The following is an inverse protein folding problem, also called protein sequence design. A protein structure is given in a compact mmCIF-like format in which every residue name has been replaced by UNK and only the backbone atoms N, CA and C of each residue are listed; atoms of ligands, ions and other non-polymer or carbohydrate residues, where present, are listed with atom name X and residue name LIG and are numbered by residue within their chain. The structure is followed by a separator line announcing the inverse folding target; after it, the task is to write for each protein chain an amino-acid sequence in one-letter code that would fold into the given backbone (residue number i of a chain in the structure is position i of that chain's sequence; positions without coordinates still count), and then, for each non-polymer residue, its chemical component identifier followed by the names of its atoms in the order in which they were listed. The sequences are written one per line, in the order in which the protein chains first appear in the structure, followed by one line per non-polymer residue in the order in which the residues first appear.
data_IF_570738001948
#
_entry.id   IF_570738001948
#
_cell.length_a   1.000
_cell.length_b   1.000
_cell.length_c   1.000
_cell.angle_alpha   90.00
_cell.angle_beta   90.00
_cell.angle_gamma   90.00
#
_symmetry.space_group_name_H-M   'P 1'
#
loop_
_entity.id
_entity.type
_entity.pdbx_description
1 polymer ?
#
# COMPACT_ATOMS: atom_id res chain seq x y z
N UNK A 1 11.20 1.68 -14.26
CA UNK A 1 10.94 0.57 -13.02
C UNK A 1 11.54 -0.03 -12.94
N UNK A 2 12.71 -0.58 -12.98
CA UNK A 2 13.38 -2.09 -13.16
C UNK A 2 13.13 -3.22 -12.39
N UNK A 3 11.84 -4.40 -11.98
CA UNK A 3 12.04 -5.01 -11.05
C UNK A 3 12.96 -5.83 -10.86
N UNK A 4 13.56 -6.02 -9.81
CA UNK A 4 14.41 -6.79 -9.54
C UNK A 4 15.04 -8.39 -9.84
N UNK A 5 13.88 -8.82 -10.27
CA UNK A 5 13.89 -10.10 -11.54
C UNK A 5 14.78 -9.40 -12.71
N UNK A 6 14.39 -8.05 -13.62
CA UNK A 6 15.15 -7.79 -14.35
C UNK A 6 16.56 -7.27 -14.56
N UNK A 7 16.52 -6.69 -13.05
CA UNK A 7 18.48 -6.80 -13.02
C UNK A 7 19.50 -8.06 -12.88
N UNK A 8 18.46 -8.73 -12.50
CA UNK A 8 19.35 -10.46 -12.55
C UNK A 8 19.85 -10.65 -11.33
N UNK A 9 19.54 -9.85 -10.18
CA UNK A 9 19.45 -9.93 -8.60
C UNK A 9 18.59 -11.33 -8.70
N UNK A 10 18.88 -12.23 -8.63
CA UNK A 10 18.68 -14.06 -8.25
C UNK A 10 19.78 -14.09 -6.87
N UNK A 11 19.24 -14.03 -5.62
CA UNK A 11 19.61 -14.86 -4.79
C UNK A 11 18.79 -15.88 -4.10
N UNK A 12 19.29 -17.24 -5.05
CA UNK A 12 18.88 -17.99 -4.66
C UNK A 12 19.44 -18.59 -3.34
N UNK A 13 18.51 -18.30 -2.13
CA UNK A 13 18.64 -18.88 -0.80
C UNK A 13 18.50 -20.59 -0.85
N UNK A 14 19.78 -21.08 -1.00
CA UNK A 14 20.21 -22.41 -0.63
C UNK A 14 19.05 -22.75 0.12
N UNK A 15 18.56 -23.65 0.34
CA UNK A 15 18.48 -24.80 1.04
C UNK A 15 17.95 -26.12 0.80
N UNK A 16 18.79 -26.85 1.54
CA UNK A 16 18.81 -28.44 1.53
C UNK A 16 17.52 -29.44 1.52
N UNK A 17 17.41 -29.48 0.22
CA UNK A 17 15.70 -30.35 0.01
C UNK A 17 16.28 -31.49 0.35
N UNK A 18 16.36 -32.56 1.40
CA UNK A 18 16.17 -34.10 1.68
C UNK A 18 14.46 -33.76 2.78
N UNK A 19 13.56 -34.14 2.27
CA UNK A 19 12.74 -34.68 2.52
C UNK A 19 11.38 -35.37 2.14
N UNK A 20 11.05 -36.08 1.41
CA UNK A 20 10.33 -36.37 0.58
C UNK A 20 8.87 -36.45 1.26
N UNK A 21 8.25 -35.52 1.45
CA UNK A 21 7.08 -35.51 2.20
C UNK A 21 5.80 -34.84 1.13
N UNK A 22 4.95 -36.26 1.55
CA UNK A 22 3.39 -35.69 0.63
C UNK A 22 2.12 -35.28 1.14
N UNK A 23 2.92 -34.55 2.03
CA UNK A 23 1.69 -33.89 3.08
C UNK A 23 1.71 -32.21 2.26
N UNK A 24 0.64 -31.91 1.38
CA UNK A 24 -0.19 -30.58 0.87
C UNK A 24 -0.66 -30.24 1.89
N UNK A 25 -1.24 -30.86 3.20
CA UNK A 25 -2.03 -29.61 4.17
C UNK A 25 -1.53 -28.69 4.81
N UNK A 26 -1.80 -27.74 4.56
CA UNK A 26 -1.30 -26.62 5.48
C UNK A 26 -1.68 -26.43 6.34
N UNK A 27 -1.12 -26.57 7.74
CA UNK A 27 -1.66 -26.35 9.25
C UNK A 27 -2.09 -24.87 9.37
N UNK A 28 -3.34 -25.39 9.99
CA UNK A 28 -4.39 -24.28 10.64
C UNK A 28 -3.83 -23.32 11.65
N UNK A 29 -3.07 -23.88 12.82
CA UNK A 29 -2.52 -23.40 13.93
C UNK A 29 -1.06 -23.57 14.09
N UNK A 30 0.11 -22.79 15.09
CA UNK A 30 1.28 -22.91 14.91
C UNK A 30 1.56 -24.59 15.95
N UNK A 31 0.47 -25.08 16.32
CA UNK A 31 0.92 -25.79 17.56
C UNK A 31 0.71 -27.80 15.92
N UNK A 32 0.07 -27.48 15.11
CA UNK A 32 -0.12 -27.98 14.33
C UNK A 32 1.24 -28.47 13.24
N UNK A 33 1.42 -26.82 13.39
CA UNK A 33 3.03 -26.68 12.20
C UNK A 33 4.08 -27.33 13.35
N UNK A 34 4.36 -27.00 14.77
CA UNK A 34 5.29 -27.18 15.60
C UNK A 34 5.29 -28.97 15.10
N UNK A 35 4.42 -29.85 15.04
CA UNK A 35 4.30 -31.27 14.66
C UNK A 35 5.36 -32.00 13.54
N UNK A 36 5.87 -30.65 12.94
CA UNK A 36 6.42 -31.01 11.63
C UNK A 36 7.37 -30.39 11.39
N UNK A 37 8.83 -30.97 10.68
CA UNK A 37 9.98 -30.70 10.83
C UNK A 37 10.11 -29.35 9.74
N UNK A 38 9.67 -29.68 8.53
CA UNK A 38 9.52 -28.96 7.95
C UNK A 38 9.12 -27.73 7.97
N UNK A 39 8.07 -27.42 8.81
CA UNK A 39 7.19 -26.33 9.27
C UNK A 39 8.07 -25.72 10.14
N UNK A 40 8.71 -26.30 11.20
CA UNK A 40 9.70 -25.65 12.66
C UNK A 40 10.52 -25.05 11.64
N UNK A 41 11.55 -25.94 10.46
CA UNK A 41 12.22 -24.96 9.54
C UNK A 41 11.84 -23.76 9.00
N UNK A 42 10.76 -23.91 8.06
CA UNK A 42 10.23 -22.33 8.00
C UNK A 42 9.91 -21.57 9.05
N UNK A 43 9.35 -21.73 10.35
CA UNK A 43 9.42 -20.80 11.06
C UNK A 43 10.73 -20.20 11.54
N UNK A 44 11.66 -21.28 12.07
CA UNK A 44 12.67 -20.78 12.67
C UNK A 44 13.75 -19.47 11.09
N UNK A 45 13.52 -19.84 9.78
CA UNK A 45 14.18 -18.93 9.03
C UNK A 45 13.72 -17.75 8.93
N UNK A 46 12.46 -17.58 9.02
CA UNK A 46 11.11 -16.63 9.22
C UNK A 46 11.94 -15.38 10.67
N UNK A 47 12.29 -16.31 11.82
CA UNK A 47 12.64 -15.48 13.26
C UNK A 47 13.93 -15.11 12.81
N UNK A 48 14.93 -15.87 12.02
CA UNK A 48 16.41 -16.00 12.14
C UNK A 48 16.44 -14.60 10.80
N UNK A 49 15.24 -14.47 9.79
CA UNK A 49 15.64 -13.16 9.40
C UNK A 49 15.02 -12.15 9.81
N UNK A 50 14.08 -11.93 11.00
CA UNK A 50 13.62 -10.90 11.65
C UNK A 50 15.39 -10.31 12.44
N UNK A 51 16.40 -11.28 13.39
CA UNK A 51 16.85 -10.99 13.88
C UNK A 51 18.40 -10.86 13.06
N UNK A 52 18.44 -11.44 11.61
CA UNK A 52 19.42 -10.87 10.77
C UNK A 52 19.33 -9.62 10.15
N UNK A 53 18.26 -8.76 10.30
CA UNK A 53 17.91 -7.81 9.45
C UNK A 53 17.68 -6.69 10.59
N UNK A 54 17.85 -6.91 11.68
CA UNK A 54 17.77 -6.09 12.98
C UNK A 54 16.36 -5.25 13.03
N UNK A 55 15.61 -6.06 12.54
CA UNK A 55 14.01 -5.46 12.71
C UNK A 55 13.32 -5.59 13.64
N UNK A 56 13.74 -6.63 14.24
CA UNK A 56 13.14 -7.01 15.91
C UNK A 56 14.61 -7.29 16.70
N UNK A 57 14.13 -6.64 18.26
CA UNK A 57 14.87 -7.01 19.43
C UNK A 57 14.21 -7.85 20.25
N UNK A 58 14.45 -9.06 20.71
CA UNK A 58 13.42 -9.35 22.16
C UNK A 58 13.52 -8.50 23.05
N UNK A 59 12.47 -7.77 23.58
CA UNK A 59 11.92 -6.91 24.96
C UNK A 59 10.82 -7.60 25.70
N UNK A 60 11.29 -6.97 27.03
CA UNK A 60 10.40 -7.19 27.91
C UNK A 60 9.35 -6.45 27.67
N UNK A 61 7.85 -6.53 27.82
CA UNK A 61 6.55 -6.02 27.68
C UNK A 61 6.96 -5.00 28.77
N UNK A 62 7.08 -3.28 28.22
CA UNK A 62 7.29 -2.22 29.14
C UNK A 62 5.89 -1.90 30.19
N UNK A 63 6.03 -1.53 31.01
CA UNK A 63 5.08 -0.91 31.65
C UNK A 63 3.76 -0.46 31.17
N UNK A 64 3.07 -0.77 31.86
CA UNK A 64 1.30 -0.19 31.17
C UNK A 64 1.23 -0.45 29.41
N UNK A 65 1.90 -0.77 28.82
CA UNK A 65 1.63 -1.21 27.61
C UNK A 65 1.47 -2.51 27.34
N UNK A 66 0.32 -2.97 26.18
CA UNK A 66 -0.02 -3.87 25.64
C UNK A 66 0.44 -4.53 24.30
N UNK A 67 0.61 -5.93 24.47
CA UNK A 67 1.47 -6.60 23.33
C UNK A 67 0.07 -6.79 22.39
N UNK A 68 1.27 -6.14 21.30
CA UNK A 68 0.33 -6.46 19.95
C UNK A 68 0.49 -8.03 19.72
N UNK A 69 -1.26 -8.53 19.67
CA UNK A 69 -0.56 -10.36 19.18
C UNK A 69 -0.14 -10.52 17.86
N UNK A 70 0.48 -11.64 17.55
CA UNK A 70 0.87 -12.23 16.55
C UNK A 70 -0.11 -12.95 15.95
N UNK A 71 -0.22 -13.66 14.79
CA UNK A 71 -0.47 -15.10 14.23
C UNK A 71 0.30 -15.75 13.36
N UNK A 72 0.75 -16.74 13.09
CA UNK A 72 1.71 -17.45 11.85
C UNK A 72 0.47 -17.22 10.55
N UNK A 73 0.76 -16.98 9.72
CA UNK A 73 0.66 -17.78 8.27
C UNK A 73 1.35 -18.60 7.72
N UNK A 74 0.42 -20.04 7.26
CA UNK A 74 1.48 -20.87 6.50
C UNK A 74 0.96 -20.82 4.99
N UNK A 75 1.71 -20.84 3.98
CA UNK A 75 1.50 -21.22 2.93
C UNK A 75 2.33 -22.41 1.93
N UNK A 76 2.23 -23.44 1.56
CA UNK A 76 2.73 -24.21 0.89
C UNK A 76 3.10 -23.53 -0.47
N UNK A 77 4.58 -23.13 -1.11
CA UNK A 77 4.59 -22.66 -2.37
C UNK A 77 5.04 -24.25 -3.73
N UNK A 78 4.21 -24.13 -4.49
CA UNK A 78 4.51 -24.70 -5.59
C UNK A 78 5.36 -24.42 -7.14
N UNK A 79 5.95 -24.95 -7.63
CA UNK A 79 6.34 -24.97 -8.61
C UNK A 79 5.44 -25.13 -9.93
N UNK A 80 6.00 -24.21 -10.74
CA UNK A 80 4.70 -24.51 -11.92
C UNK A 80 4.51 -26.12 -12.61
N UNK A 81 5.73 -27.21 -12.36
CA UNK A 81 5.04 -28.48 -12.80
C UNK A 81 4.66 -28.48 -11.71
N UNK A 82 3.63 -28.21 -10.92
CA UNK A 82 3.22 -29.13 -9.20
C UNK A 82 4.06 -29.12 -7.85
N UNK A 83 5.05 -29.14 -8.71
CA UNK A 83 6.53 -30.22 -7.82
C UNK A 83 5.89 -28.85 -6.33
N UNK A 84 6.51 -29.46 -4.85
CA UNK A 84 6.80 -28.83 -3.90
C UNK A 84 8.01 -27.99 -4.24
N UNK A 85 7.37 -26.74 -3.91
CA UNK A 85 8.91 -25.96 -3.97
C UNK A 85 9.34 -25.34 -2.72
N UNK A 86 8.81 -24.81 -1.66
CA UNK A 86 9.41 -24.51 -0.25
C UNK A 86 7.75 -24.70 0.67
N UNK A 87 8.10 -24.67 2.19
CA UNK A 87 7.01 -24.26 3.23
C UNK A 87 7.56 -22.32 3.33
N UNK A 88 6.53 -21.94 3.26
CA UNK A 88 6.75 -21.00 3.58
C UNK A 88 5.90 -20.14 5.29
N UNK A 89 6.48 -19.84 6.13
CA UNK A 89 5.74 -19.39 7.27
C UNK A 89 5.97 -17.85 7.75
N UNK A 90 4.93 -16.86 7.87
CA UNK A 90 5.13 -15.42 8.06
C UNK A 90 4.14 -15.32 9.35
N UNK A 91 5.43 -15.26 10.11
CA UNK A 91 4.66 -13.88 11.55
C UNK A 91 3.75 -12.59 11.27
N UNK A 92 2.77 -12.37 11.63
CA UNK A 92 2.14 -11.20 11.00
C UNK A 92 1.72 -10.65 12.77
N UNK A 93 1.50 -8.82 12.98
CA UNK A 93 0.74 -8.55 13.97
C UNK A 93 -0.64 -8.48 13.34
N UNK A 94 -1.60 -9.07 14.68
CA UNK A 94 -3.66 -9.11 14.60
C UNK A 94 -3.59 -7.49 14.71
N UNK A 95 -3.30 -6.83 15.07
CA UNK A 95 -3.64 -5.32 14.57
C UNK A 95 -2.81 -4.19 13.87
N UNK A 96 -2.63 -3.61 12.95
CA UNK A 96 -1.90 -2.87 12.21
C UNK A 96 -2.10 -1.36 12.11
N UNK A 97 -1.81 -0.50 12.31
CA UNK A 97 -1.93 0.97 12.21
C UNK A 97 -0.39 1.84 11.03
N UNK A 98 -1.69 2.20 10.01
CA UNK A 98 -0.72 3.16 8.86
C UNK A 98 -0.68 4.68 9.12
N UNK A 99 0.05 5.00 9.20
CA UNK A 99 0.05 6.58 9.33
C UNK A 99 0.99 7.17 7.92
N UNK A 100 0.16 8.46 7.48
CA UNK A 100 0.72 8.58 6.09
C UNK A 100 0.96 9.72 6.56
N UNK A 101 2.04 10.81 6.53
CA UNK A 101 1.92 12.29 6.70
C UNK A 101 2.55 13.05 5.05
N UNK A 102 1.62 13.81 4.71
CA UNK A 102 1.74 14.46 3.46
C UNK A 102 1.94 16.05 3.88
N UNK A 103 2.74 16.91 4.07
CA UNK A 103 3.00 18.17 4.30
C UNK A 103 2.45 18.34 5.76
N UNK A 104 1.36 19.03 5.57
CA UNK A 104 0.63 19.62 6.71
C UNK A 104 -0.50 18.47 7.09
N UNK A 105 -0.93 17.55 6.29
CA UNK A 105 -1.85 16.28 6.38
C UNK A 105 -1.08 15.39 6.61
N UNK A 106 -2.14 15.08 7.94
CA UNK A 106 -1.77 12.98 7.96
C UNK A 106 -2.87 12.46 8.06
N UNK A 107 -2.81 11.50 7.70
CA UNK A 107 -3.75 10.10 7.57
C UNK A 107 -3.79 8.85 8.35
N UNK A 108 -4.31 9.04 9.35
CA UNK A 108 -4.30 7.53 10.17
C UNK A 108 -5.19 6.63 9.67
N UNK A 109 -5.19 5.43 9.43
CA UNK A 109 -5.47 3.82 9.06
C UNK A 109 -5.48 3.01 10.36
N UNK A 110 -6.13 1.94 9.99
CA UNK A 110 -5.62 0.37 10.62
C UNK A 110 -6.77 -0.39 10.41
N UNK A 111 -6.82 -1.69 11.38
CA UNK A 111 -7.77 -2.50 11.61
C UNK A 111 -8.04 -2.42 13.06
N UNK A 112 -7.98 -1.47 14.02
CA UNK A 112 -8.77 -1.30 15.74
C UNK A 112 -8.86 0.15 15.55
N UNK A 113 -10.14 0.59 15.72
CA UNK A 113 -10.39 1.99 16.06
C UNK A 113 -10.09 2.80 17.58
N UNK A 114 -9.42 1.60 18.28
CA UNK A 114 -8.80 2.41 19.67
C UNK A 114 -7.89 2.08 19.45
N UNK A 115 -6.94 2.12 18.61
CA UNK A 115 -5.60 1.94 18.87
C UNK A 115 -5.45 3.24 17.86
N UNK A 116 -6.44 3.62 16.64
CA UNK A 116 -6.25 4.90 15.80
C UNK A 116 -6.41 5.92 17.30
N UNK A 117 -7.29 5.91 17.82
CA UNK A 117 -7.95 7.08 18.83
C UNK A 117 -6.35 7.05 19.75
N UNK A 118 -6.17 6.24 20.47
CA UNK A 118 -4.82 6.65 21.32
C UNK A 118 -3.57 6.84 20.34
N UNK A 119 -3.43 6.91 19.30
CA UNK A 119 -2.32 7.31 18.86
C UNK A 119 -2.98 9.00 18.29
N UNK A 120 -3.99 9.03 18.16
CA UNK A 120 -4.42 10.50 17.81
C UNK A 120 -4.40 11.17 18.80
N UNK A 121 -5.11 10.86 20.28
CA UNK A 121 -4.63 11.58 21.18
C UNK A 121 -2.71 11.50 21.68
N UNK A 122 -2.33 10.55 21.52
CA UNK A 122 -1.03 10.74 21.74
C UNK A 122 0.03 11.78 21.01
N UNK A 123 -0.76 12.21 19.46
CA UNK A 123 -0.30 12.93 18.98
C UNK A 123 -0.83 14.33 18.77
N UNK A 124 -2.21 14.34 19.13
CA UNK A 124 -3.17 16.10 19.82
C UNK A 124 -2.00 16.37 21.33
N UNK A 125 -1.59 15.76 21.44
CA UNK A 125 -0.90 15.97 23.30
C UNK A 125 0.80 16.80 22.66
N UNK A 126 1.08 16.15 21.02
CA UNK A 126 2.67 16.61 21.24
C UNK A 126 2.66 17.74 20.41
N UNK A 127 1.37 17.89 19.04
CA UNK A 127 1.37 18.42 18.01
C UNK A 127 -0.24 19.15 18.15
N UNK A 128 -0.16 20.23 17.81
CA UNK A 128 -1.11 20.90 17.40
C UNK A 128 -1.93 20.71 16.48
N UNK A 129 -2.76 19.09 16.28
CA UNK A 129 -3.90 18.56 15.33
C UNK A 129 -5.03 18.58 15.36
N UNK A 130 -5.71 18.95 14.26
CA UNK A 130 -7.44 19.38 14.81
C UNK A 130 -7.76 17.75 14.08
N UNK A 131 -8.77 17.22 14.42
CA UNK A 131 -9.32 16.00 14.12
C UNK A 131 -10.23 16.55 12.87
N UNK A 132 -10.46 16.01 11.74
CA UNK A 132 -10.71 16.50 10.85
C UNK A 132 -12.09 14.92 10.69
N UNK A 133 -11.94 14.06 11.28
CA UNK A 133 -12.87 12.48 11.13
C UNK A 133 -12.59 11.90 10.37
N UNK A 134 -13.75 11.24 9.59
CA UNK A 134 -13.51 9.97 8.24
C UNK A 134 -13.11 11.08 7.56
N UNK A 135 -12.46 10.36 6.79
CA UNK A 135 -11.32 10.85 5.66
C UNK A 135 -12.64 11.16 4.35
N UNK A 136 -12.64 12.54 4.41
CA UNK A 136 -13.92 12.63 3.32
C UNK A 136 -13.21 13.47 2.03
N UNK A 137 -12.30 13.88 2.32
CA UNK A 137 -11.83 15.30 1.27
C UNK A 137 -9.78 14.20 1.61
N UNK A 138 -9.06 14.54 0.59
CA UNK A 138 -7.31 14.47 0.78
C UNK A 138 -6.66 15.11 -0.54
N UNK A 139 -5.92 16.27 -0.31
CA UNK A 139 -5.42 16.86 -1.75
C UNK A 139 -6.02 17.09 -3.07
N UNK A 140 -7.35 17.11 -2.81
CA UNK A 140 -8.26 17.82 -4.25
C UNK A 140 -9.09 16.46 -4.65
N UNK A 141 -8.83 15.06 -3.67
CA UNK A 141 -9.86 13.87 -3.99
C UNK A 141 -11.08 13.40 -2.86
N UNK A 142 -11.77 13.65 -3.42
CA UNK A 142 -12.96 13.27 -2.48
C UNK A 142 -12.98 12.20 -2.34
N UNK A 143 -13.16 11.66 -1.22
CA UNK A 143 -13.52 10.09 -1.01
C UNK A 143 -14.66 9.95 -0.49
N UNK A 144 -15.70 9.04 -1.05
CA UNK A 144 -16.87 9.10 -0.93
C UNK A 144 -16.85 7.56 -0.14
N UNK A 145 -17.61 7.13 0.86
CA UNK A 145 -17.80 5.82 0.78
C UNK A 145 -18.70 5.14 0.67
N UNK A 146 -18.51 4.07 0.21
CA UNK A 146 -19.40 3.10 -0.55
C UNK A 146 -19.75 1.27 0.32
N UNK A 147 -20.49 0.92 -0.03
CA UNK A 147 -20.85 -0.70 0.86
C UNK A 147 -19.84 -1.41 0.27
N UNK A 148 -19.15 -1.46 -0.99
CA UNK A 148 -17.98 -1.75 -1.72
C UNK A 148 -16.84 -1.76 -1.48
N UNK A 149 -16.68 -0.66 -1.25
CA UNK A 149 -15.05 0.50 -0.37
C UNK A 149 -15.08 2.08 -0.78
N UNK A 150 -13.83 2.22 -0.57
CA UNK A 150 -13.79 4.02 -1.18
C UNK A 150 -14.19 3.86 -2.46
N UNK A 151 -15.27 4.96 -3.07
CA UNK A 151 -14.75 5.53 -4.57
C UNK A 151 -14.13 6.89 -4.09
N UNK A 152 -12.96 7.26 -5.15
CA UNK A 152 -12.05 8.55 -5.07
C UNK A 152 -12.58 8.93 -6.58
N UNK A 153 -12.75 10.97 -6.32
CA UNK A 153 -13.15 11.69 -7.03
C UNK A 153 -12.28 12.67 -7.06
N UNK A 154 -12.14 13.11 -8.12
CA UNK A 154 -11.55 14.65 -8.59
C UNK A 154 -13.01 15.27 -9.22
N UNK A 155 -13.57 14.93 -9.50
CA UNK A 155 -15.20 15.71 -10.21
C UNK A 155 -15.16 17.17 -9.81
N UNK A 156 -15.10 17.39 -8.88
CA UNK A 156 -15.44 18.93 -8.11
C UNK A 156 -14.48 19.86 -8.86
N UNK A 157 -12.79 18.93 -8.79
CA UNK A 157 -12.19 19.92 -9.21
C UNK A 157 -12.05 19.65 -10.98
N UNK A 158 -12.29 18.87 -11.94
CA UNK A 158 -12.50 18.84 -13.14
C UNK A 158 -13.82 19.73 -13.55
N UNK A 159 -14.90 19.54 -12.75
CA UNK A 159 -16.30 20.27 -13.50
C UNK A 159 -15.58 21.91 -13.26
N UNK A 160 -14.82 22.53 -12.15
CA UNK A 160 -14.13 24.17 -11.96
C UNK A 160 -13.03 24.07 -12.63
N UNK A 161 -12.21 23.29 -13.28
CA UNK A 161 -11.69 23.35 -14.56
C UNK A 161 -12.41 23.90 -15.40
N UNK A 162 -13.11 23.06 -15.87
CA UNK A 162 -14.23 22.75 -17.24
C UNK A 162 -15.00 24.11 -17.09
N UNK A 163 -15.56 25.16 -16.03
CA UNK A 163 -16.09 26.02 -15.84
C UNK A 163 -15.34 27.24 -16.08
N UNK A 164 -13.59 27.09 -16.02
CA UNK A 164 -12.97 28.25 -16.05
C UNK A 164 -12.43 28.08 -17.48
N UNK A 165 -12.28 27.13 -18.10
CA UNK A 165 -11.73 27.23 -19.45
C UNK A 165 -13.57 27.52 -20.42
N UNK A 166 -14.68 27.11 -20.13
CA UNK A 166 -15.73 27.64 -20.83
C UNK A 166 -16.21 26.45 -21.87
N UNK A 167 -15.32 24.91 -20.96
CA UNK A 167 -15.99 23.64 -21.74
C UNK A 167 -16.68 23.12 -21.31
N UNK A 168 -17.81 23.36 -20.30
CA UNK A 168 -18.59 22.83 -19.83
C UNK A 168 -19.84 21.85 -20.46
N UNK A 169 -19.63 22.17 -22.15
CA UNK A 169 -20.59 21.73 -22.83
C UNK A 169 -19.36 20.93 -23.98
N UNK A 170 -18.45 20.32 -24.25
CA UNK A 170 -17.29 19.83 -24.51
C UNK A 170 -17.46 18.46 -24.95
N UNK A 171 -17.66 17.87 -26.03
CA UNK A 171 -17.28 16.43 -26.04
C UNK A 171 -16.81 15.68 -25.56
N UNK A 172 -17.05 14.78 -25.03
CA UNK A 172 -16.34 13.45 -24.42
C UNK A 172 -14.77 13.08 -25.47
N UNK A 173 -13.56 12.89 -25.20
CA UNK A 173 -12.49 12.39 -26.01
C UNK A 173 -11.98 11.08 -24.87
N UNK A 174 -12.25 9.89 -26.35
CA UNK A 174 -11.97 8.28 -25.99
C UNK A 174 -10.56 8.66 -24.92
N UNK A 175 -9.97 8.26 -23.75
CA UNK A 175 -8.72 7.97 -22.88
C UNK A 175 -8.51 6.46 -23.46
N UNK A 176 -7.44 6.43 -23.22
CA UNK A 176 -6.31 7.39 -23.12
C UNK A 176 -5.78 8.42 -24.27
N UNK A 177 -5.70 9.55 -24.09
CA UNK A 177 -4.76 10.44 -25.40
C UNK A 177 -4.42 10.01 -26.29
N UNK A 178 -4.22 10.27 -27.72
CA UNK A 178 -3.29 9.68 -28.73
C UNK A 178 -2.20 10.39 -28.20
N UNK A 179 -0.86 9.66 -27.49
CA UNK A 179 0.28 9.68 -27.06
C UNK A 179 1.36 10.34 -28.08
N UNK A 180 0.90 10.31 -29.66
CA UNK A 180 1.96 10.94 -30.37
C UNK A 180 1.65 12.30 -31.71
N UNK A 181 0.34 13.09 -30.84
CA UNK A 181 -0.07 14.13 -31.66
C UNK A 181 1.52 14.67 -32.78
N UNK A 182 1.54 14.55 -34.38
CA UNK A 182 2.39 15.55 -35.12
C UNK A 182 2.31 17.04 -34.46
N UNK A 183 3.57 17.06 -33.62
CA UNK A 183 3.32 18.91 -33.27
C UNK A 183 3.71 19.54 -34.64
N UNK A 184 2.94 20.38 -35.17
CA UNK A 184 2.97 21.57 -35.93
C UNK A 184 3.28 22.68 -35.25
N UNK A 185 5.00 23.00 -36.22
CA UNK A 185 5.33 24.52 -35.21
C UNK A 185 4.25 25.67 -35.76
N UNK A 186 3.04 25.74 -36.21
CA UNK A 186 2.22 27.01 -36.05
C UNK A 186 0.89 25.88 -37.39
N UNK A 187 -0.18 25.64 -37.04
CA UNK A 187 -1.19 25.56 -37.13
C UNK A 187 -1.69 26.66 -38.24
N UNK A 188 -0.92 27.64 -38.48
CA UNK A 188 -1.32 28.96 -38.51
C UNK A 188 -2.62 29.72 -37.87
N UNK A 189 -2.91 29.13 -36.62
CA UNK A 189 -3.96 29.95 -35.78
C UNK A 189 -3.04 30.97 -35.36
N UNK A 190 -3.72 32.38 -34.71
CA UNK A 190 -3.26 33.21 -34.07
C UNK A 190 -2.68 32.69 -32.32
N UNK A 191 -1.87 33.31 -32.06
CA UNK A 191 -1.16 32.64 -30.49
C UNK A 191 -2.35 33.06 -29.69
N UNK A 192 -2.18 32.04 -28.66
CA UNK A 192 -3.42 32.24 -27.49
C UNK A 192 -3.30 33.30 -27.56
N UNK A 193 -4.56 34.19 -26.81
CA UNK A 193 -4.37 35.60 -26.33
C UNK A 193 -4.04 35.96 -25.48
N UNK A 194 -4.75 35.54 -24.62
CA UNK A 194 -4.76 35.30 -22.89
C UNK A 194 -3.35 33.92 -21.82
N UNK A 195 -2.12 34.41 -22.23
CA UNK A 195 -1.65 33.92 -21.37
C UNK A 195 -1.97 33.76 -20.04
N UNK A 196 -2.05 34.64 -19.43
CA UNK A 196 -2.54 34.29 -17.87
C UNK A 196 -3.75 33.15 -17.77
N UNK A 197 -4.57 33.10 -18.52
CA UNK A 197 -5.47 32.04 -18.51
C UNK A 197 -5.00 30.65 -18.97
N UNK A 198 -4.17 30.83 -20.03
CA UNK A 198 -2.85 29.24 -20.42
C UNK A 198 -2.19 29.05 -19.23
N UNK A 199 -1.71 29.87 -18.75
CA UNK A 199 -0.98 29.63 -17.60
C UNK A 199 -2.07 29.22 -16.29
N UNK A 200 -2.65 29.41 -16.04
CA UNK A 200 -3.09 29.33 -14.58
C UNK A 200 -4.12 27.96 -15.10
N UNK A 201 -4.44 27.50 -16.52
CA UNK A 201 -5.12 26.38 -16.86
C UNK A 201 -4.17 25.19 -16.71
N UNK A 202 -2.88 25.59 -17.14
CA UNK A 202 -1.77 24.70 -16.82
C UNK A 202 -1.10 24.03 -15.57
N UNK A 203 -1.47 25.44 -14.72
CA UNK A 203 -1.14 25.44 -12.73
C UNK A 203 -2.42 24.85 -12.21
N UNK A 204 -3.51 24.15 -12.97
CA UNK A 204 -5.02 23.94 -12.57
C UNK A 204 -4.14 21.59 -13.14
N UNK A 205 -3.38 21.61 -13.52
CA UNK A 205 -3.48 20.73 -14.27
C UNK A 205 -2.61 19.44 -12.98
#
# INVERSE_FOLDING_TARGET
MITRSKAGIFEPKAYMSTATCLSTKTPADIHEAMRHEFWKAAIHSELQAFFHNITWSLCSLPINQRAIGCKWLFKVKKKADGTMERYKAQLVAKSYLLLMAYVDYIVITGNSNEDIDNVMLQLQNKFALKDMGRLNFFLGIVVQHTPQGLLLSQKKYIMEILHKTGMIGASSTPTPMVSIPKLVASDGSPPFVDSHLYRSVVGML
#
